data_IF_193278034421
#
_entry.id   IF_193278034421
#
_cell.length_a   1.000
_cell.length_b   1.000
_cell.length_c   1.000
_cell.angle_alpha   90.00
_cell.angle_beta   90.00
_cell.angle_gamma   90.00
#
_symmetry.space_group_name_H-M   'P 1'
#
loop_
_entity.id
_entity.type
_entity.pdbx_description
1 polymer ?
#
# COMPACT_ATOMS: atom_id res chain seq x y z
N UNK A 1 -47.05 8.32 -36.60
CA UNK A 1 -45.94 7.20 -36.03
C UNK A 1 -44.75 7.98 -36.20
N UNK A 2 -44.06 8.55 -35.38
CA UNK A 2 -42.87 9.00 -35.60
C UNK A 2 -41.90 8.03 -34.33
N UNK A 3 -41.08 6.92 -35.26
CA UNK A 3 -40.53 6.10 -33.99
C UNK A 3 -39.21 6.95 -33.97
N UNK A 4 -39.22 7.60 -32.35
CA UNK A 4 -37.86 7.99 -32.24
C UNK A 4 -37.30 6.64 -31.56
N UNK A 5 -35.61 6.78 -32.47
CA UNK A 5 -34.96 5.51 -32.03
C UNK A 5 -34.00 5.92 -31.16
N UNK A 6 -34.40 6.32 -29.54
CA UNK A 6 -33.48 6.81 -28.32
C UNK A 6 -32.77 5.61 -28.48
N UNK A 7 -31.65 6.04 -29.58
CA UNK A 7 -30.19 4.52 -29.15
C UNK A 7 -29.17 4.84 -28.17
N UNK A 8 -28.83 4.15 -26.92
CA UNK A 8 -27.38 4.25 -26.64
C UNK A 8 -27.75 4.93 -25.30
N UNK A 9 -28.26 5.00 -24.26
CA UNK A 9 -28.19 5.25 -22.58
C UNK A 9 -26.92 4.73 -22.05
N UNK A 10 -25.74 5.14 -22.54
CA UNK A 10 -24.46 4.96 -21.72
C UNK A 10 -23.75 6.13 -21.16
N UNK A 11 -23.79 5.34 -19.84
CA UNK A 11 -22.58 6.36 -19.52
C UNK A 11 -21.02 6.32 -19.60
N UNK A 12 -20.16 6.98 -19.61
CA UNK A 12 -18.75 6.59 -19.97
C UNK A 12 -17.70 7.37 -19.21
N UNK A 13 -17.36 6.53 -18.21
CA UNK A 13 -16.03 7.25 -17.55
C UNK A 13 -15.20 7.04 -18.03
N UNK A 14 -13.75 8.19 -18.42
CA UNK A 14 -12.42 7.62 -18.93
C UNK A 14 -11.64 7.81 -18.44
N UNK A 15 -11.27 6.96 -17.32
CA UNK A 15 -9.88 6.90 -16.20
C UNK A 15 -8.57 6.98 -16.35
N UNK A 16 -7.67 7.68 -16.47
CA UNK A 16 -5.96 7.27 -16.51
C UNK A 16 -6.25 6.15 -14.99
N UNK A 17 -5.33 4.96 -15.05
CA UNK A 17 -4.73 4.19 -14.10
C UNK A 17 -3.47 3.43 -14.55
N UNK A 18 -2.79 2.86 -12.93
CA UNK A 18 -1.64 2.26 -13.07
C UNK A 18 -1.55 0.86 -14.22
N UNK A 19 -3.18 0.11 -13.43
CA UNK A 19 -3.04 -0.69 -14.48
C UNK A 19 -4.29 -0.45 -15.29
N UNK A 20 -4.37 -1.09 -16.78
CA UNK A 20 -5.39 -0.86 -17.75
C UNK A 20 -6.52 -1.46 -17.54
N UNK A 21 -6.24 -2.43 -16.75
CA UNK A 21 -7.54 -2.99 -15.83
C UNK A 21 -7.95 -3.22 -14.36
N UNK A 22 -7.25 -2.33 -13.69
CA UNK A 22 -7.62 -2.40 -11.99
C UNK A 22 -8.87 -1.73 -11.60
N UNK A 23 -9.76 -1.08 -13.11
CA UNK A 23 -11.16 -0.83 -12.47
C UNK A 23 -12.20 -1.58 -13.88
N UNK A 24 -11.43 -2.72 -13.67
CA UNK A 24 -12.83 -4.22 -14.41
C UNK A 24 -13.63 -4.51 -13.51
N UNK A 25 -14.67 -4.75 -13.93
CA UNK A 25 -15.96 -5.16 -13.18
C UNK A 25 -15.79 -6.73 -12.37
N UNK A 26 -14.61 -6.97 -12.27
CA UNK A 26 -14.14 -8.69 -11.47
C UNK A 26 -13.34 -8.18 -10.37
N UNK A 27 -13.03 -6.85 -10.09
CA UNK A 27 -12.45 -5.63 -8.85
C UNK A 27 -13.29 -5.50 -8.13
N UNK A 28 -14.58 -4.59 -8.62
CA UNK A 28 -15.30 -4.47 -7.72
C UNK A 28 -15.78 -4.87 -6.67
N UNK A 29 -15.36 -4.13 -5.55
CA UNK A 29 -15.98 -4.57 -4.08
C UNK A 29 -17.41 -4.54 -4.20
N UNK A 30 -18.11 -5.06 -3.35
CA UNK A 30 -19.74 -4.72 -2.87
C UNK A 30 -20.10 -3.32 -3.29
N UNK A 31 -19.67 -2.42 -2.52
CA UNK A 31 -20.31 -0.96 -2.21
C UNK A 31 -19.51 -0.78 -3.58
N UNK A 32 -19.00 -0.50 -4.85
CA UNK A 32 -18.95 -0.22 -6.20
C UNK A 32 -19.96 -0.88 -6.74
N UNK A 33 -20.11 -1.94 -6.41
CA UNK A 33 -21.28 -2.62 -7.43
C UNK A 33 -22.92 -1.95 -7.10
N UNK A 34 -22.95 -2.20 -5.82
CA UNK A 34 -24.11 -1.29 -5.19
C UNK A 34 -24.20 0.06 -5.81
N UNK A 35 -23.23 0.75 -5.91
CA UNK A 35 -23.21 2.06 -6.50
C UNK A 35 -23.48 2.24 -8.11
N UNK A 36 -23.22 1.02 -8.46
CA UNK A 36 -23.12 0.60 -10.39
C UNK A 36 -24.33 0.53 -10.35
N UNK A 37 -24.90 -0.27 -9.82
CA UNK A 37 -26.62 -0.45 -10.02
C UNK A 37 -27.51 0.10 -9.95
N UNK A 38 -27.29 1.60 -8.69
CA UNK A 38 -28.03 2.33 -8.14
C UNK A 38 -27.97 3.33 -9.48
N UNK A 39 -26.83 3.79 -10.03
CA UNK A 39 -26.64 4.37 -11.06
C UNK A 39 -27.53 4.11 -12.13
N UNK A 40 -27.39 2.89 -12.38
CA UNK A 40 -27.84 2.59 -13.57
C UNK A 40 -29.52 2.11 -13.68
N UNK A 41 -29.99 1.91 -12.46
CA UNK A 41 -31.20 2.27 -12.61
C UNK A 41 -31.91 3.44 -12.57
N UNK A 42 -31.69 4.42 -11.81
CA UNK A 42 -31.82 5.92 -11.80
C UNK A 42 -31.65 6.66 -13.14
N UNK A 43 -30.70 6.10 -13.94
CA UNK A 43 -30.13 6.95 -15.04
C UNK A 43 -31.25 6.42 -16.52
N UNK A 44 -31.18 5.02 -16.35
CA UNK A 44 -31.54 3.91 -17.21
C UNK A 44 -30.33 3.64 -18.58
N UNK A 45 -29.14 4.19 -17.82
CA UNK A 45 -28.14 4.11 -18.63
C UNK A 45 -26.98 3.00 -17.90
N UNK A 46 -26.38 2.18 -18.98
CA UNK A 46 -25.06 1.37 -18.13
C UNK A 46 -24.01 2.27 -18.46
N UNK A 47 -23.28 2.02 -16.91
CA UNK A 47 -21.85 2.41 -16.69
C UNK A 47 -20.51 1.75 -17.87
N UNK A 48 -19.86 2.35 -18.12
CA UNK A 48 -18.79 1.58 -19.56
C UNK A 48 -17.47 2.26 -18.54
N UNK A 49 -16.60 1.82 -18.24
CA UNK A 49 -15.37 2.10 -17.54
C UNK A 49 -14.04 2.04 -19.04
N UNK A 50 -14.06 3.31 -19.03
CA UNK A 50 -12.69 2.33 -20.84
C UNK A 50 -11.29 3.91 -20.16
N UNK A 51 -10.33 2.79 -19.56
CA UNK A 51 -9.15 3.57 -19.64
C UNK A 51 -8.35 4.17 -20.27
N UNK A 52 -8.27 5.76 -20.48
CA UNK A 52 -7.63 6.74 -21.19
C UNK A 52 -5.84 6.41 -21.56
N UNK A 53 -5.58 5.44 -20.54
CA UNK A 53 -3.84 5.79 -20.17
C UNK A 53 -3.62 5.46 -18.78
N UNK A 54 -1.94 5.66 -18.85
CA UNK A 54 -1.42 5.65 -17.54
C UNK A 54 -0.94 6.90 -16.62
N UNK A 55 -1.49 6.71 -15.27
CA UNK A 55 -1.85 8.02 -14.42
C UNK A 55 0.12 8.34 -14.22
N UNK A 56 0.91 7.66 -14.37
CA UNK A 56 2.36 8.29 -14.36
C UNK A 56 3.07 7.51 -15.03
N UNK A 57 4.35 8.44 -16.04
CA UNK A 57 4.63 7.46 -17.10
C UNK A 57 5.88 6.62 -16.01
N UNK A 58 6.27 7.42 -14.95
CA UNK A 58 6.73 6.69 -14.02
C UNK A 58 7.08 5.23 -13.28
N UNK A 59 5.76 4.82 -13.49
CA UNK A 59 4.86 4.22 -12.40
C UNK A 59 5.63 2.79 -13.09
N UNK A 60 6.41 2.05 -12.56
CA UNK A 60 6.26 0.41 -13.12
C UNK A 60 6.17 -0.17 -12.92
N UNK A 61 5.71 -1.40 -13.84
CA UNK A 61 4.85 -2.66 -13.96
C UNK A 61 4.61 -2.82 -12.16
N UNK A 62 3.71 -3.76 -11.80
CA UNK A 62 3.35 -4.10 -10.39
C UNK A 62 4.44 -5.20 -10.68
N UNK A 63 4.33 -6.40 -9.43
CA UNK A 63 4.47 -7.30 -8.94
C UNK A 63 3.89 -8.86 -10.05
N UNK A 64 4.72 -9.31 -10.37
CA UNK A 64 4.00 -10.29 -11.16
C UNK A 64 4.04 -11.97 -10.95
N UNK A 65 4.80 -12.28 -9.74
CA UNK A 65 5.35 -13.30 -9.00
C UNK A 65 4.10 -13.97 -8.79
N UNK A 66 4.13 -15.25 -8.92
CA UNK A 66 2.96 -15.99 -8.78
C UNK A 66 2.80 -16.18 -6.96
N UNK A 67 3.53 -16.15 -6.74
CA UNK A 67 3.79 -16.16 -4.43
C UNK A 67 5.35 -15.60 -4.61
N UNK A 68 4.49 -14.79 -3.96
CA UNK A 68 5.86 -13.78 -2.91
C UNK A 68 6.53 -14.94 -1.84
N UNK A 69 7.66 -14.91 -1.44
CA UNK A 69 8.49 -15.53 0.07
C UNK A 69 7.86 -14.96 0.86
N UNK A 70 7.74 -13.26 0.92
CA UNK A 70 6.87 -12.68 2.09
C UNK A 70 6.69 -11.19 1.38
N UNK A 71 5.61 -10.56 1.85
CA UNK A 71 5.36 -8.93 1.60
C UNK A 71 6.01 -8.36 2.87
N UNK A 72 5.67 -6.98 2.40
CA UNK A 72 6.80 -5.55 2.83
C UNK A 72 5.28 -4.19 2.80
N UNK A 73 4.69 -4.07 3.87
CA UNK A 73 3.67 -3.05 4.13
C UNK A 73 4.94 -1.90 3.93
N UNK A 74 4.35 -0.96 3.10
CA UNK A 74 5.55 0.36 2.82
C UNK A 74 4.82 1.19 1.88
N UNK A 75 5.38 2.50 2.47
CA UNK A 75 4.80 3.71 1.30
C UNK A 75 5.75 4.46 2.05
N UNK A 76 5.37 6.26 0.99
CA UNK A 76 5.98 7.34 1.23
C UNK A 76 5.44 8.44 0.88
N UNK A 77 5.11 9.44 1.10
CA UNK A 77 4.30 11.01 0.64
C UNK A 77 4.25 11.09 -0.50
N UNK A 78 5.52 10.42 -1.44
CA UNK A 78 5.22 10.67 -2.84
C UNK A 78 5.09 9.76 -3.40
N UNK A 79 4.52 8.29 -2.67
CA UNK A 79 4.17 7.21 -3.39
C UNK A 79 2.89 7.38 -4.05
N UNK A 80 3.09 6.70 -5.64
CA UNK A 80 1.40 6.80 -5.56
C UNK A 80 1.06 4.74 -6.17
N UNK A 81 1.96 4.27 -5.52
CA UNK A 81 2.42 2.65 -5.69
C UNK A 81 1.21 2.29 -4.72
N UNK A 82 0.66 1.16 -5.01
CA UNK A 82 0.38 0.57 -4.04
C UNK A 82 0.93 -0.14 -2.55
N UNK A 83 0.36 0.34 -1.45
CA UNK A 83 1.38 0.27 -0.05
C UNK A 83 2.20 -1.09 0.15
N UNK A 84 1.74 -2.20 -0.79
CA UNK A 84 2.35 -3.37 -0.63
C UNK A 84 3.43 -3.97 -1.48
N UNK A 85 4.95 -4.48 -0.92
CA UNK A 85 5.61 -4.62 -1.64
C UNK A 85 6.34 -6.12 -1.66
N UNK A 86 6.39 -6.69 -2.63
CA UNK A 86 6.25 -8.61 -3.12
C UNK A 86 8.53 -8.83 -2.24
N UNK A 87 7.68 -9.00 -1.10
CA UNK A 87 10.03 -9.69 -1.29
C UNK A 87 10.83 -10.53 -1.79
N UNK A 88 9.95 -10.80 -3.02
CA UNK A 88 10.99 -11.84 -3.67
C UNK A 88 11.31 -10.84 -4.60
N UNK A 89 11.06 -10.15 -5.73
CA UNK A 89 11.22 -9.07 -6.91
C UNK A 89 11.07 -7.25 -6.09
N UNK A 90 10.76 -6.93 -5.14
CA UNK A 90 10.56 -5.68 -5.00
C UNK A 90 10.03 -4.67 -5.68
N UNK A 91 9.03 -5.68 -6.11
CA UNK A 91 7.76 -4.44 -7.05
C UNK A 91 6.44 -4.54 -5.91
N UNK A 92 5.96 -3.01 -6.34
CA UNK A 92 4.78 -3.05 -5.67
C UNK A 92 3.17 -4.30 -6.04
N UNK A 93 2.61 -4.34 -5.35
CA UNK A 93 1.66 -5.79 -5.21
C UNK A 93 0.37 -4.54 -4.97
N UNK A 94 -0.26 -4.87 -6.18
CA UNK A 94 -1.57 -3.98 -5.80
C UNK A 94 -2.60 -5.24 -5.32
N UNK A 95 -3.25 -3.85 -4.46
CA UNK A 95 -4.25 -4.52 -2.71
C UNK A 95 -5.41 -5.41 -3.52
N UNK A 96 -5.93 -4.45 -5.12
CA UNK A 96 -6.98 -5.61 -5.68
C UNK A 96 -7.16 -7.00 -5.93
N UNK A 97 -5.70 -7.18 -6.05
CA UNK A 97 -5.40 -8.48 -6.06
C UNK A 97 -5.33 -9.72 -4.54
N UNK A 98 -5.35 -9.03 -3.71
CA UNK A 98 -4.80 -9.42 -2.35
C UNK A 98 -6.64 -9.98 -2.06
N UNK A 99 -7.21 -11.29 -0.86
CA UNK A 99 -7.87 -11.35 -1.01
C UNK A 99 -8.80 -10.47 0.05
N UNK A 100 -10.27 -10.00 -0.37
CA UNK A 100 -10.99 -9.03 0.48
C UNK A 100 -10.53 -8.83 1.68
N UNK A 101 -10.74 -7.95 2.42
CA UNK A 101 -9.46 -8.00 3.62
C UNK A 101 -11.34 -7.56 5.01
N UNK A 102 -11.64 -6.67 4.50
CA UNK A 102 -12.78 -5.98 5.76
C UNK A 102 -13.81 -4.69 4.94
N UNK A 103 -14.86 -6.11 5.19
CA UNK A 103 -16.36 -5.10 4.95
C UNK A 103 -15.85 -5.27 3.61
N UNK A 104 -15.76 -6.43 2.33
CA UNK A 104 -15.75 -6.11 1.42
C UNK A 104 -14.66 -5.44 0.45
N UNK A 105 -13.66 -5.11 1.34
CA UNK A 105 -13.05 -4.25 0.24
C UNK A 105 -11.41 -3.69 1.63
N UNK A 106 -10.72 -3.32 1.13
CA UNK A 106 -9.07 -2.84 1.44
C UNK A 106 -9.12 -1.51 3.14
N UNK A 107 -10.35 -1.09 2.84
CA UNK A 107 -10.20 0.64 4.05
C UNK A 107 -9.27 0.35 5.18
N UNK A 108 -8.68 -0.25 6.00
CA UNK A 108 -8.06 -0.52 6.89
C UNK A 108 -6.56 0.02 6.17
N UNK A 109 -5.86 -0.63 5.00
CA UNK A 109 -5.05 -0.44 4.39
C UNK A 109 -4.83 0.72 3.47
N UNK A 110 -6.11 1.67 2.99
CA UNK A 110 -6.62 2.70 2.57
C UNK A 110 -6.30 3.99 4.07
N UNK A 111 -6.26 3.41 4.74
CA UNK A 111 -6.79 4.52 5.96
C UNK A 111 -5.13 4.70 6.66
N UNK A 112 -4.44 3.43 6.55
CA UNK A 112 -2.96 3.57 7.40
C UNK A 112 -1.89 3.93 6.19
N UNK A 113 -2.33 3.75 4.85
CA UNK A 113 -1.47 4.39 3.83
C UNK A 113 -1.91 5.82 4.16
N UNK A 114 -2.98 6.85 4.16
CA UNK A 114 -3.23 7.94 4.32
C UNK A 114 -2.63 8.18 5.12
N UNK A 115 -2.78 7.91 6.63
CA UNK A 115 -2.20 8.15 7.87
C UNK A 115 -0.48 8.51 7.77
N UNK A 116 -0.03 7.06 7.04
CA UNK A 116 1.33 7.29 6.78
C UNK A 116 1.72 8.64 6.00
N UNK A 117 1.09 8.48 5.11
CA UNK A 117 1.90 9.79 3.91
C UNK A 117 1.30 11.02 4.82
N UNK A 118 0.54 11.26 5.76
CA UNK A 118 0.35 12.38 6.18
C UNK A 118 1.65 12.28 7.36
N UNK A 119 1.95 11.62 8.39
CA UNK A 119 3.15 11.15 8.64
C UNK A 119 4.63 11.85 8.07
N UNK A 120 4.79 11.25 7.12
CA UNK A 120 5.82 10.98 6.31
C UNK A 120 5.95 12.84 5.59
N UNK A 121 4.87 13.10 5.27
CA UNK A 121 5.13 14.88 4.79
C UNK A 121 5.01 15.98 5.96
N UNK A 122 4.59 15.48 7.33
CA UNK A 122 4.80 16.23 7.89
C UNK A 122 6.45 16.26 8.34
N UNK A 123 6.83 14.91 8.46
CA UNK A 123 8.47 14.95 8.69
C UNK A 123 9.11 15.39 8.25
N UNK A 124 8.94 15.52 6.47
CA UNK A 124 9.60 15.77 5.06
C UNK A 124 9.49 17.38 5.02
N UNK A 125 8.48 17.69 5.52
CA UNK A 125 7.83 19.25 5.30
C UNK A 125 7.52 20.19 6.50
N UNK A 126 7.30 19.71 7.79
CA UNK A 126 6.46 20.86 8.71
C UNK A 126 7.95 20.61 9.79
N UNK A 127 8.19 21.71 10.11
CA UNK A 127 9.27 21.62 11.45
C UNK A 127 8.40 21.32 12.51
N UNK A 128 7.39 22.07 12.57
CA UNK A 128 6.18 21.65 13.61
C UNK A 128 5.73 20.62 13.96
N UNK A 129 5.48 19.57 13.25
CA UNK A 129 4.60 18.63 13.00
C UNK A 129 6.13 17.31 13.23
N UNK A 130 7.40 17.53 12.57
CA UNK A 130 7.96 17.09 12.50
C UNK A 130 8.31 15.88 13.22
N UNK A 131 8.44 16.04 14.66
CA UNK A 131 9.03 14.92 15.78
C UNK A 131 7.95 14.35 16.19
N UNK A 132 6.56 14.37 15.53
CA UNK A 132 5.43 14.26 16.15
C UNK A 132 5.23 12.81 15.12
N UNK A 133 5.19 13.29 13.96
CA UNK A 133 5.15 11.97 13.04
C UNK A 133 6.04 11.04 12.51
N UNK A 134 7.59 11.58 13.00
CA UNK A 134 8.50 10.72 12.80
C UNK A 134 8.41 9.33 14.04
N UNK A 135 7.95 10.04 14.77
CA UNK A 135 8.03 9.16 16.51
C UNK A 135 6.72 8.24 15.96
N UNK A 136 5.29 8.25 14.94
CA UNK A 136 4.73 7.79 14.26
C UNK A 136 5.10 6.37 13.64
N UNK A 137 6.08 6.91 12.60
CA UNK A 137 6.89 6.10 11.65
C UNK A 137 7.91 5.09 12.36
N UNK A 138 8.44 6.06 13.79
CA UNK A 138 9.81 4.94 14.13
C UNK A 138 9.37 3.77 15.11
N UNK A 139 8.42 4.19 16.23
CA UNK A 139 8.32 3.60 16.98
C UNK A 139 7.32 2.37 16.45
N UNK A 140 7.58 1.40 16.95
CA UNK A 140 6.70 0.19 16.82
C UNK A 140 5.50 0.10 17.66
N UNK A 141 5.36 0.95 19.03
CA UNK A 141 4.32 1.02 19.93
C UNK A 141 3.63 2.33 19.66
N UNK A 142 3.69 3.24 18.37
CA UNK A 142 2.88 4.54 18.36
C UNK A 142 1.75 3.95 17.62
N UNK A 143 0.54 4.32 17.70
CA UNK A 143 -0.64 4.08 17.13
C UNK A 143 -0.56 3.62 15.59
N UNK A 144 0.13 4.49 14.55
CA UNK A 144 0.66 3.87 13.13
C UNK A 144 1.07 2.92 13.22
N UNK A 145 2.29 2.43 13.91
CA UNK A 145 2.82 0.94 13.87
C UNK A 145 1.69 0.27 13.95
N UNK A 146 1.06 -0.01 14.95
CA UNK A 146 0.45 -0.83 15.56
C UNK A 146 -0.70 -1.19 14.77
N UNK A 147 -1.29 -0.01 13.89
CA UNK A 147 -2.42 -0.10 13.08
C UNK A 147 -1.61 -0.60 11.65
N UNK A 148 -0.39 -0.24 11.16
CA UNK A 148 0.24 -1.38 10.48
C UNK A 148 0.73 -2.46 10.45
N UNK A 149 0.81 -2.97 11.84
CA UNK A 149 1.28 -4.60 12.62
C UNK A 149 -0.05 -5.01 12.12
N UNK A 150 -1.31 -4.62 12.54
CA UNK A 150 -2.17 -5.68 12.94
C UNK A 150 -2.91 -5.86 11.24
N UNK A 151 -2.32 -4.85 10.29
CA UNK A 151 -2.80 -5.26 8.82
C UNK A 151 -1.98 -6.38 8.34
N UNK A 152 -0.75 -6.29 8.88
CA UNK A 152 0.31 -6.87 8.28
C UNK A 152 -0.16 -8.46 8.82
N UNK A 153 -0.61 -8.41 10.16
CA UNK A 153 -0.73 -9.80 10.72
C UNK A 153 -2.54 -10.55 9.93
N UNK A 154 -3.24 -9.88 9.14
CA UNK A 154 -4.61 -9.88 8.32
C UNK A 154 -3.84 -10.49 7.35
N UNK A 155 -2.84 -9.61 6.38
CA UNK A 155 -2.66 -10.18 5.21
C UNK A 155 -1.77 -11.85 5.40
N UNK A 156 -1.05 -11.85 6.17
CA UNK A 156 -0.75 -13.03 6.98
C UNK A 156 -1.59 -14.50 6.56
N UNK A 157 -2.63 -13.48 8.09
CA UNK A 157 -3.45 -14.77 8.29
C UNK A 157 -4.56 -15.19 6.76
N UNK A 158 -4.60 -14.37 5.80
CA UNK A 158 -5.69 -14.38 4.47
C UNK A 158 -4.56 -15.23 3.78
N UNK A 159 -3.85 -14.63 3.56
CA UNK A 159 -2.96 -15.13 2.57
C UNK A 159 -1.71 -16.38 2.39
N UNK A 160 -1.81 -16.92 3.79
CA UNK A 160 -0.54 -17.77 4.31
C UNK A 160 0.92 -17.28 3.83
N UNK A 161 0.80 -15.60 3.74
CA UNK A 161 2.50 -15.33 3.23
C UNK A 161 2.79 -14.33 4.48
N UNK A 162 4.70 -14.59 4.54
CA UNK A 162 4.79 -13.66 6.22
C UNK A 162 4.33 -12.13 5.36
N UNK A 163 4.14 -11.41 6.24
CA UNK A 163 3.94 -9.77 6.02
C UNK A 163 4.64 -9.17 7.12
N UNK A 164 5.37 -8.21 6.44
CA UNK A 164 6.53 -7.10 7.43
C UNK A 164 6.12 -6.15 7.22
N UNK A 165 5.85 -5.85 8.35
CA UNK A 165 5.85 -3.95 8.37
C UNK A 165 7.05 -2.78 8.15
N UNK A 166 7.04 -2.39 7.45
CA UNK A 166 8.58 -1.41 7.20
C UNK A 166 8.37 -0.63 7.99
N UNK A 167 9.52 -0.29 9.61
CA UNK A 167 9.53 0.22 10.12
C UNK A 167 10.29 1.71 9.64
N UNK A 168 10.21 2.50 10.05
CA UNK A 168 10.91 3.85 9.49
C UNK A 168 12.09 4.08 10.71
N UNK A 169 13.29 4.27 9.96
CA UNK A 169 14.54 4.76 11.03
C UNK A 169 15.28 5.57 10.28
N UNK A 170 14.46 7.05 10.86
CA UNK A 170 15.51 7.93 10.66
C UNK A 170 16.47 8.45 11.94
N UNK A 171 17.85 8.64 11.79
CA UNK A 171 18.47 9.13 12.87
C UNK A 171 19.43 10.34 12.67
N UNK A 172 20.05 11.40 13.62
CA UNK A 172 20.26 12.33 13.39
C UNK A 172 21.84 11.78 13.10
N UNK A 173 22.45 10.68 13.40
CA UNK A 173 23.53 10.39 13.58
C UNK A 173 24.50 9.04 13.56
N UNK A 174 25.08 8.44 12.69
CA UNK A 174 25.78 7.26 11.80
C UNK A 174 26.29 6.46 13.06
N UNK A 175 26.50 6.72 14.15
CA UNK A 175 27.99 5.73 15.00
C UNK A 175 27.08 4.17 15.22
N UNK A 176 25.89 3.67 15.36
CA UNK A 176 25.63 2.57 15.92
C UNK A 176 24.72 1.62 15.34
N UNK A 177 24.90 1.48 14.02
CA UNK A 177 23.37 0.94 13.35
C UNK A 177 23.70 -0.67 13.18
N UNK A 178 25.07 -1.33 12.78
CA UNK A 178 25.39 -2.79 12.88
C UNK A 178 24.72 -3.35 13.90
N UNK A 179 24.90 -3.38 15.17
CA UNK A 179 25.14 -3.81 16.55
C UNK A 179 23.31 -3.73 17.34
N UNK A 180 22.41 -2.70 16.14
CA UNK A 180 21.40 -2.53 16.50
C UNK A 180 20.39 -3.52 16.42
N UNK A 181 19.89 -3.96 17.89
CA UNK A 181 19.01 -5.10 18.55
C UNK A 181 17.37 -4.62 18.03
N UNK A 182 16.44 -5.76 17.29
CA UNK A 182 14.87 -5.45 17.26
C UNK A 182 14.62 -4.46 18.01
N UNK A 183 13.78 -3.77 18.23
CA UNK A 183 12.91 -2.59 18.84
C UNK A 183 12.07 -3.39 19.65
N UNK A 184 11.69 -4.34 19.38
CA UNK A 184 10.30 -4.95 19.64
C UNK A 184 10.84 -6.27 20.63
N UNK A 185 11.66 -7.30 20.33
CA UNK A 185 12.56 -8.59 21.02
C UNK A 185 13.42 -8.59 21.28
N UNK A 186 14.32 -7.23 21.33
CA UNK A 186 15.82 -7.09 21.59
C UNK A 186 16.47 -7.97 21.21
N UNK A 187 16.49 -8.97 19.82
CA UNK A 187 17.05 -10.10 19.16
C UNK A 187 17.74 -8.89 17.94
N UNK A 188 18.89 -9.78 17.76
CA UNK A 188 19.90 -9.23 16.58
C UNK A 188 19.09 -9.65 14.99
N UNK A 189 18.83 -8.69 14.61
CA UNK A 189 18.00 -8.09 13.42
C UNK A 189 18.68 -7.74 12.26
N UNK A 190 19.57 -7.49 12.04
CA UNK A 190 20.56 -6.91 11.50
C UNK A 190 20.89 -8.16 10.06
N UNK A 191 20.82 -7.80 8.68
CA UNK A 191 21.13 -8.95 7.83
C UNK A 191 22.40 -9.20 7.53
N UNK A 192 22.90 -9.88 7.21
CA UNK A 192 24.31 -10.36 6.91
C UNK A 192 24.53 -9.77 5.70
N UNK A 193 23.68 -9.94 4.62
CA UNK A 193 23.67 -9.12 2.90
C UNK A 193 22.06 -8.58 2.79
N UNK A 194 22.67 -6.84 2.45
CA UNK A 194 20.90 -6.22 2.20
C UNK A 194 20.19 -7.40 1.64
N UNK A 195 18.92 -7.13 1.73
CA UNK A 195 18.03 -7.45 1.09
C UNK A 195 17.37 -6.41 0.13
N UNK A 196 17.24 -6.93 -1.13
CA UNK A 196 17.11 -5.88 -2.10
C UNK A 196 17.71 -4.95 -2.57
N UNK A 197 19.42 -4.83 -1.81
CA UNK A 197 20.19 -3.92 -2.24
C UNK A 197 19.67 -2.41 -0.98
N UNK A 198 18.34 -2.71 -0.11
CA UNK A 198 17.64 -1.60 0.03
C UNK A 198 17.68 -1.74 1.62
N UNK A 199 16.93 -3.09 2.26
CA UNK A 199 16.93 -3.36 3.47
C UNK A 199 17.96 -4.30 4.22
N UNK A 200 18.23 -3.62 5.24
CA UNK A 200 19.92 -3.48 6.58
C UNK A 200 18.79 -4.53 7.18
N UNK A 201 17.91 -4.56 7.85
CA UNK A 201 17.41 -5.39 8.99
C UNK A 201 16.26 -5.76 8.62
N UNK A 202 16.03 -6.77 9.49
CA UNK A 202 14.72 -7.66 9.27
C UNK A 202 14.68 -9.01 10.26
N UNK A 203 13.26 -8.91 11.70
CA UNK A 203 13.18 -9.39 12.30
C UNK A 203 11.60 -10.32 12.22
N UNK A 204 12.04 -11.83 11.61
CA UNK A 204 11.15 -12.75 11.64
C UNK A 204 10.09 -12.77 12.58
N UNK A 205 10.83 -13.14 14.07
CA UNK A 205 9.31 -12.67 15.26
C UNK A 205 8.67 -11.73 15.53
N UNK A 206 8.75 -10.37 14.99
CA UNK A 206 8.31 -9.79 15.33
C UNK A 206 7.84 -8.73 13.65
N UNK A 207 8.06 -9.57 12.73
CA UNK A 207 7.45 -8.94 11.21
C UNK A 207 7.53 -7.75 11.12
N UNK A 208 9.15 -7.19 11.46
CA UNK A 208 9.17 -6.05 11.31
C UNK A 208 10.61 -5.90 10.00
N UNK A 209 11.07 -4.92 9.48
CA UNK A 209 11.90 -4.83 8.20
C UNK A 209 12.04 -3.33 8.21
N UNK A 210 13.25 -2.87 8.12
CA UNK A 210 13.89 -1.37 8.25
C UNK A 210 15.19 -1.79 7.06
N UNK A 211 15.60 -0.35 7.16
CA UNK A 211 16.79 0.48 6.40
C UNK A 211 17.63 0.79 7.11
N UNK A 212 18.92 1.22 6.92
CA UNK A 212 19.78 2.39 7.63
C UNK A 212 19.29 3.78 6.63
N UNK A 213 19.25 4.44 7.54
CA UNK A 213 18.73 6.23 7.24
C UNK A 213 20.32 6.65 6.59
N UNK A 214 20.97 6.93 5.42
CA UNK A 214 21.67 8.14 5.22
C UNK A 214 21.13 9.49 5.44
N UNK A 215 21.42 9.98 6.17
CA UNK A 215 20.99 11.93 6.44
C UNK A 215 23.09 11.88 5.81
N UNK A 216 23.07 12.25 4.22
CA UNK A 216 24.36 12.68 3.72
C UNK A 216 23.84 14.19 3.69
#
# INVERSE_FOLDING_TARGET
MSTGSLRKNKIVSLPYTLEKKSLSKKYNNKYVQDQIDKIEKLSGSTISIKNIGKTSSEYKKPCICCKSEFYILITNYISIDSPLTCGTCNKSVPIYKLPKFYDFGYMPILSWETNYQACDSLQMNCEVGERWSLNQMQETKSPLSKQGLDICKQIEEQTTIPTFYYLYNYKKNSGDDKNRLCPNCKKKWTLKTQLHNLYDFKCDNCRIISTISTNT
#
